data_IF_201559665662
#
_entry.id   IF_201559665662
#
_cell.length_a   1.000
_cell.length_b   1.000
_cell.length_c   1.000
_cell.angle_alpha   90.00
_cell.angle_beta   90.00
_cell.angle_gamma   90.00
#
_symmetry.space_group_name_H-M   'P 1'
#
loop_
_entity.id
_entity.type
_entity.pdbx_description
1 polymer ?
#
# COMPACT_ATOMS: atom_id res chain seq x y z
N UNK A 1 18.78 -15.42 11.81
CA UNK A 1 17.44 -15.27 11.55
C UNK A 1 17.06 -14.16 10.53
N UNK A 2 17.21 -13.19 11.19
CA UNK A 2 16.81 -12.06 10.60
C UNK A 2 17.44 -11.95 9.31
N UNK A 3 18.36 -12.51 8.93
CA UNK A 3 19.30 -12.26 7.82
C UNK A 3 17.86 -13.24 6.67
N UNK A 4 17.74 -14.41 7.01
CA UNK A 4 16.33 -15.58 6.12
C UNK A 4 15.50 -14.28 5.72
N UNK A 5 14.97 -13.46 7.33
CA UNK A 5 13.45 -13.21 6.95
C UNK A 5 13.66 -12.35 6.20
N UNK A 6 14.63 -11.26 6.19
CA UNK A 6 14.96 -10.16 5.23
C UNK A 6 15.02 -10.20 3.72
N UNK A 7 15.77 -12.08 3.61
CA UNK A 7 15.86 -12.18 2.24
C UNK A 7 14.03 -12.74 1.72
N UNK A 8 13.30 -13.41 2.46
CA UNK A 8 11.74 -13.54 2.16
C UNK A 8 11.03 -12.90 1.71
N UNK A 9 11.55 -11.10 2.60
CA UNK A 9 10.47 -9.99 2.32
C UNK A 9 10.94 -9.77 1.11
N UNK A 10 12.10 -9.33 0.75
CA UNK A 10 12.62 -9.29 -0.87
C UNK A 10 11.87 -10.02 -1.45
N UNK A 11 11.94 -11.56 -1.53
CA UNK A 11 11.07 -12.64 -2.49
C UNK A 11 9.37 -12.11 -2.49
N UNK A 12 9.24 -11.73 -0.96
CA UNK A 12 7.38 -11.57 -1.42
C UNK A 12 7.31 -9.76 -1.93
N UNK A 13 8.02 -9.42 -1.87
CA UNK A 13 8.59 -8.38 -2.18
C UNK A 13 8.33 -8.01 -3.94
N UNK A 14 8.80 -8.91 -4.42
CA UNK A 14 9.15 -9.60 -6.37
C UNK A 14 7.23 -9.98 -6.50
N UNK A 15 6.48 -10.53 -5.89
CA UNK A 15 5.49 -10.59 -6.35
C UNK A 15 4.36 -9.93 -6.62
N UNK A 16 3.61 -10.00 -7.85
CA UNK A 16 2.78 -8.70 -7.93
C UNK A 16 1.24 -9.00 -6.90
N UNK A 17 0.90 -8.04 -6.83
CA UNK A 17 0.05 -8.07 -6.27
C UNK A 17 -1.61 -8.71 -6.93
N UNK A 18 -1.78 -8.78 -7.76
CA UNK A 18 -2.83 -9.40 -8.40
C UNK A 18 -2.87 -11.31 -8.02
N UNK A 19 -1.43 -11.37 -8.50
CA UNK A 19 -1.00 -12.95 -8.00
C UNK A 19 -1.82 -13.17 -6.61
N UNK A 20 -1.58 -12.27 -5.78
CA UNK A 20 -1.55 -13.05 -4.17
C UNK A 20 -3.10 -12.69 -3.80
N UNK A 21 -3.58 -11.53 -4.43
CA UNK A 21 -5.78 -12.03 -4.05
C UNK A 21 -6.26 -13.12 -4.23
N UNK A 22 -5.61 -13.89 -5.56
CA UNK A 22 -6.05 -15.27 -5.77
C UNK A 22 -5.92 -16.16 -4.85
N UNK A 23 -4.32 -16.35 -4.43
CA UNK A 23 -4.19 -17.12 -3.32
C UNK A 23 -4.91 -17.08 -1.97
N UNK A 24 -4.49 -15.23 -1.42
CA UNK A 24 -5.49 -15.44 -0.37
C UNK A 24 -6.58 -15.86 -0.11
N UNK A 25 -7.80 -16.02 -0.99
CA UNK A 25 -9.08 -16.41 -0.77
C UNK A 25 -8.81 -18.52 -0.23
N UNK A 26 -8.04 -19.13 -1.41
CA UNK A 26 -7.14 -20.66 -1.21
C UNK A 26 -6.73 -20.49 0.52
N UNK A 27 -5.93 -20.09 0.44
CA UNK A 27 -5.55 -20.10 2.05
C UNK A 27 -5.89 -19.77 3.19
N UNK A 28 -7.41 -19.04 2.91
CA UNK A 28 -8.29 -18.57 3.97
C UNK A 28 -9.02 -19.77 4.20
N UNK A 29 -9.55 -20.06 3.03
CA UNK A 29 -10.59 -21.65 3.04
C UNK A 29 -9.90 -22.70 3.75
N UNK A 30 -8.75 -22.71 3.73
CA UNK A 30 -7.57 -24.19 3.88
C UNK A 30 -7.26 -23.40 5.72
N UNK A 31 -7.33 -22.60 6.01
CA UNK A 31 -6.80 -21.99 7.89
C UNK A 31 -8.22 -22.61 8.26
N UNK A 32 -9.88 -22.68 7.89
CA UNK A 32 -10.62 -22.70 8.49
C UNK A 32 -10.94 -23.82 8.87
N UNK A 33 -10.38 -24.56 8.41
CA UNK A 33 -10.34 -26.13 8.56
C UNK A 33 -9.10 -26.38 9.76
N UNK A 34 -9.30 -26.53 11.25
CA UNK A 34 -7.65 -27.12 11.60
C UNK A 34 -7.80 -28.35 11.73
N UNK A 35 -6.52 -28.64 11.61
CA UNK A 35 -6.35 -30.55 11.55
C UNK A 35 -5.06 -30.51 12.19
N UNK A 36 -4.06 -29.61 12.93
CA UNK A 36 -3.06 -29.32 13.87
C UNK A 36 -1.79 -30.18 13.43
N UNK A 37 -1.88 -30.13 11.47
CA UNK A 37 -0.62 -30.48 10.75
C UNK A 37 0.06 -29.31 10.76
N UNK A 38 1.66 -29.51 9.98
CA UNK A 38 2.39 -28.77 9.70
C UNK A 38 1.97 -28.22 8.33
N UNK A 39 1.14 -28.78 7.94
CA UNK A 39 0.71 -28.08 6.46
C UNK A 39 -0.42 -27.02 6.59
N UNK A 40 -1.52 -27.08 7.29
CA UNK A 40 -2.05 -25.74 8.12
C UNK A 40 -1.48 -25.01 9.06
N UNK A 41 -0.43 -25.49 9.85
CA UNK A 41 0.79 -23.97 10.26
C UNK A 41 1.50 -23.52 8.78
N UNK A 42 1.46 -23.70 7.81
CA UNK A 42 2.36 -23.43 6.69
C UNK A 42 1.45 -22.51 5.83
N UNK A 43 0.03 -23.09 5.87
CA UNK A 43 -0.97 -22.19 5.72
C UNK A 43 -1.29 -21.35 6.02
N UNK A 44 -1.43 -20.99 7.65
CA UNK A 44 -1.44 -20.03 8.11
C UNK A 44 -0.44 -18.85 8.26
N UNK A 45 1.15 -19.44 7.82
CA UNK A 45 1.94 -18.48 7.53
C UNK A 45 1.80 -17.72 6.29
N UNK A 46 1.54 -18.51 5.26
CA UNK A 46 1.49 -17.78 3.92
C UNK A 46 0.30 -17.02 3.71
N UNK A 47 -1.02 -17.52 4.81
CA UNK A 47 -1.79 -16.48 4.69
C UNK A 47 -1.59 -15.36 5.18
N UNK A 48 -0.71 -15.39 6.62
CA UNK A 48 -0.31 -14.14 7.24
C UNK A 48 0.74 -12.97 5.99
N UNK A 49 1.75 -14.13 5.67
CA UNK A 49 2.42 -13.25 5.00
C UNK A 49 1.65 -12.60 3.66
N UNK A 50 0.52 -12.94 2.95
CA UNK A 50 -0.11 -12.23 2.34
C UNK A 50 -1.20 -11.06 2.91
N UNK A 51 -1.81 -11.37 3.71
CA UNK A 51 -2.32 -10.22 3.97
C UNK A 51 -1.27 -8.83 4.79
N UNK A 52 -0.11 -9.36 5.00
CA UNK A 52 1.19 -8.14 5.19
C UNK A 52 1.64 -7.65 3.92
N UNK A 53 1.54 -7.87 2.85
CA UNK A 53 1.53 -7.57 1.71
C UNK A 53 0.79 -6.76 1.13
N UNK A 54 -0.89 -6.89 1.31
CA UNK A 54 -2.19 -5.98 1.37
C UNK A 54 -1.87 -4.88 1.96
N UNK A 55 -1.50 -5.18 3.27
CA UNK A 55 -1.80 -3.86 4.83
C UNK A 55 -0.79 -2.99 3.98
N UNK A 56 1.08 -3.15 3.58
CA UNK A 56 1.46 -2.59 3.34
C UNK A 56 1.29 -1.78 2.06
N UNK A 57 0.24 -2.26 1.22
CA UNK A 57 0.37 -1.64 0.12
C UNK A 57 -1.07 -0.54 0.73
N UNK A 58 -2.06 -0.73 1.34
CA UNK A 58 -2.84 0.15 1.75
C UNK A 58 -1.98 1.34 2.53
N UNK A 59 -1.27 0.68 3.14
CA UNK A 59 -0.20 2.18 4.37
C UNK A 59 0.34 3.04 3.07
N UNK A 60 1.19 1.97 2.15
CA UNK A 60 1.37 2.84 0.95
C UNK A 60 0.80 4.03 0.33
N UNK A 61 -0.44 3.38 -0.27
CA UNK A 61 -1.69 3.94 -0.69
C UNK A 61 -2.11 5.81 -0.03
N UNK A 62 -2.33 5.13 1.11
CA UNK A 62 -2.59 6.09 1.89
C UNK A 62 -1.68 7.25 1.94
N UNK A 63 -0.17 6.82 2.17
CA UNK A 63 1.05 8.01 2.19
C UNK A 63 0.86 8.90 1.08
N UNK A 64 0.81 8.08 -0.39
CA UNK A 64 1.37 8.88 -1.04
C UNK A 64 -0.49 9.92 -1.31
N UNK A 65 -1.38 9.50 -1.10
CA UNK A 65 -2.91 10.21 -1.10
C UNK A 65 -2.22 11.17 -0.26
N UNK A 66 -2.10 10.92 1.24
CA UNK A 66 -1.34 12.24 1.72
C UNK A 66 -0.83 13.44 1.05
N UNK A 67 -0.19 12.52 0.61
CA UNK A 67 1.14 13.73 -0.22
C UNK A 67 0.43 14.33 -1.51
N UNK A 68 0.19 13.78 -1.98
CA UNK A 68 -0.73 13.91 -3.13
C UNK A 68 -1.85 15.58 -2.84
N UNK A 69 -2.45 15.30 -1.55
CA UNK A 69 -3.40 16.20 -1.00
C UNK A 69 -2.68 17.56 -0.85
N UNK A 70 -1.19 17.75 0.33
CA UNK A 70 -0.62 18.85 1.12
C UNK A 70 0.03 19.31 -0.19
N UNK A 71 0.58 18.84 -1.52
CA UNK A 71 1.08 19.31 -2.53
C UNK A 71 0.02 19.94 -3.54
N UNK A 72 -1.54 19.84 -3.39
CA UNK A 72 -2.39 20.39 -3.83
C UNK A 72 -3.01 21.00 -3.28
N UNK A 73 -3.14 21.59 -1.80
CA UNK A 73 -2.81 22.46 -1.30
C UNK A 73 -1.89 23.33 -0.77
N UNK A 74 -0.82 23.22 -0.95
CA UNK A 74 0.47 24.11 -1.27
C UNK A 74 0.02 24.86 -2.81
N UNK A 75 -0.18 24.17 -3.65
CA UNK A 75 -0.53 25.02 -4.79
C UNK A 75 -1.53 25.80 -5.15
N UNK A 76 -2.35 25.88 -4.25
CA UNK A 76 -3.64 26.63 -3.80
C UNK A 76 -3.50 27.42 -2.93
N UNK A 77 -2.65 28.64 -2.80
CA UNK A 77 -2.73 30.03 -2.15
C UNK A 77 -2.88 30.52 -3.60
N UNK A 78 -3.91 31.66 -2.96
CA UNK A 78 -4.13 32.83 -4.03
C UNK A 78 -3.49 33.99 -3.78
N UNK A 79 -2.54 34.13 -4.92
CA UNK A 79 -2.04 35.47 -5.03
C UNK A 79 -2.79 37.04 -5.34
N UNK A 80 -2.85 37.06 -4.13
CA UNK A 80 -3.83 38.78 -3.79
C UNK A 80 -2.74 39.46 -4.59
N UNK A 81 -3.64 39.89 -5.35
CA UNK A 81 -3.62 41.38 -5.79
C UNK A 81 -1.94 41.76 -6.97
N UNK A 82 -2.20 42.19 -7.95
CA UNK A 82 -1.44 43.15 -8.54
C UNK A 82 -2.67 43.98 -9.34
N UNK A 83 -2.84 44.96 -8.66
CA UNK A 83 -3.38 46.34 -9.63
C UNK A 83 -3.09 46.82 -10.64
N UNK A 84 -3.55 46.08 -11.75
CA UNK A 84 -3.17 46.89 -13.30
C UNK A 84 -3.79 48.05 -13.36
N UNK A 85 -2.50 48.91 -13.19
CA UNK A 85 -3.14 50.39 -13.26
C UNK A 85 -3.09 50.64 -14.76
N UNK A 86 -4.24 50.60 -15.51
CA UNK A 86 -4.09 51.48 -16.81
C UNK A 86 -5.08 52.91 -16.98
N UNK A 87 -3.85 53.60 -17.21
CA UNK A 87 -3.85 55.09 -17.26
C UNK A 87 -3.94 54.95 -18.71
N UNK A 88 -5.58 55.88 -18.83
CA UNK A 88 -6.06 56.07 -19.74
C UNK A 88 -5.32 57.74 -20.44
N UNK A 89 -4.81 57.68 -21.46
CA UNK A 89 -3.93 58.94 -22.10
C UNK A 89 -4.89 59.47 -22.49
N UNK A 90 -5.28 60.61 -22.60
CA UNK A 90 -6.36 61.73 -23.26
C UNK A 90 -5.74 61.65 -24.83
#
# INVERSE_FOLDING_TARGET
MEKALEKIAEQILSFDEASLVHLREKYRLRIEQFDGTKDWERAVIIFCIINAVSMKNALFNENVLKKVKHKKEEGSSPQRQGRSGLKRVK
#
